data_IF_347435305768
#
_entry.id   IF_347435305768
#
_cell.length_a   1.000
_cell.length_b   1.000
_cell.length_c   1.000
_cell.angle_alpha   90.00
_cell.angle_beta   90.00
_cell.angle_gamma   90.00
#
_symmetry.space_group_name_H-M   'P 1'
#
loop_
_entity.id
_entity.type
_entity.pdbx_description
1 polymer ?
#
# COMPACT_ATOMS: atom_id res chain seq x y z
N UNK A 1 18.53 13.63 11.62
CA UNK A 1 17.54 12.69 12.24
C UNK A 1 17.62 11.03 12.01
N UNK A 2 17.03 10.35 13.05
CA UNK A 2 16.98 9.32 13.27
C UNK A 2 15.91 8.77 12.84
N UNK A 3 16.08 7.33 12.61
CA UNK A 3 14.44 6.82 12.14
C UNK A 3 13.42 6.72 13.10
N UNK A 4 13.99 6.30 14.46
CA UNK A 4 12.75 6.50 15.13
C UNK A 4 11.83 7.67 15.65
N UNK A 5 12.32 8.69 14.96
CA UNK A 5 11.93 10.18 14.63
C UNK A 5 11.30 10.58 13.80
N UNK A 6 11.02 8.99 12.70
CA UNK A 6 10.13 9.23 11.33
C UNK A 6 9.35 8.57 11.30
N UNK A 7 7.92 8.58 11.26
CA UNK A 7 6.38 8.12 11.22
C UNK A 7 6.15 7.74 10.16
N UNK A 8 5.93 6.27 10.32
CA UNK A 8 4.93 6.11 8.70
C UNK A 8 3.87 5.87 9.83
N UNK A 9 2.60 6.15 8.91
CA UNK A 9 1.40 6.05 9.06
C UNK A 9 0.63 5.07 7.68
N UNK A 10 0.65 3.38 8.12
CA UNK A 10 0.56 2.46 7.26
C UNK A 10 -0.47 1.79 7.52
N UNK A 11 -1.47 2.17 6.09
CA UNK A 11 -2.85 1.60 6.05
C UNK A 11 -2.53 0.26 5.15
N UNK A 12 -3.92 -0.16 5.43
CA UNK A 12 -3.92 -1.64 4.14
C UNK A 12 -5.62 -1.45 3.96
N UNK A 13 -5.85 -1.24 2.59
CA UNK A 13 -7.02 -0.61 2.48
C UNK A 13 -7.95 -2.51 2.82
N UNK A 14 -9.30 -1.93 2.15
CA UNK A 14 -10.69 -2.67 2.83
C UNK A 14 -10.65 -3.10 4.22
N UNK A 15 -11.30 -4.31 4.12
CA UNK A 15 -11.20 -4.74 5.60
C UNK A 15 -10.47 -6.66 5.70
N UNK A 16 -10.63 -7.31 7.00
CA UNK A 16 -9.87 -8.53 7.05
C UNK A 16 -10.96 -9.40 6.77
N UNK A 17 -10.39 -10.80 6.95
CA UNK A 17 -11.09 -12.50 7.64
C UNK A 17 -11.31 -12.42 8.83
N UNK A 18 -12.59 -12.23 9.25
CA UNK A 18 -13.08 -13.42 10.31
C UNK A 18 -12.72 -14.94 10.37
N UNK A 19 -12.66 -15.87 11.76
CA UNK A 19 -12.28 -16.89 11.58
C UNK A 19 -12.57 -17.69 10.91
N UNK A 20 -12.59 -18.19 9.83
CA UNK A 20 -12.70 -19.23 8.39
C UNK A 20 -11.90 -18.69 7.00
N UNK A 21 -12.22 -19.15 6.58
CA UNK A 21 -11.83 -18.97 5.01
C UNK A 21 -12.84 -18.92 4.12
N UNK A 22 -14.01 -19.02 4.20
CA UNK A 22 -15.10 -18.66 3.47
C UNK A 22 -15.31 -17.33 2.84
N UNK A 23 -16.20 -16.82 1.73
CA UNK A 23 -16.35 -15.57 1.52
C UNK A 23 -17.35 -14.93 2.46
N UNK A 24 -17.96 -15.46 3.42
CA UNK A 24 -19.03 -14.87 4.37
C UNK A 24 -18.29 -14.57 5.60
N UNK A 25 -16.94 -14.82 5.40
CA UNK A 25 -16.21 -14.12 6.61
C UNK A 25 -15.33 -13.44 6.56
N UNK A 26 -15.34 -12.72 5.17
CA UNK A 26 -14.59 -11.07 4.79
C UNK A 26 -15.38 -10.32 4.86
N UNK A 27 -15.06 -9.48 5.74
CA UNK A 27 -15.67 -8.53 5.96
C UNK A 27 -14.93 -6.83 5.53
N UNK A 28 -16.15 -6.18 4.36
CA UNK A 28 -15.86 -5.58 3.69
C UNK A 28 -17.03 -4.44 3.72
N UNK A 29 -17.58 -2.82 3.46
CA UNK A 29 -18.53 -2.06 3.32
C UNK A 29 -19.27 -3.29 2.70
N UNK A 30 -20.69 -2.77 3.01
CA UNK A 30 -22.01 -3.63 2.22
C UNK A 30 -21.73 -3.27 1.08
N UNK A 31 -21.34 -1.64 0.60
CA UNK A 31 -21.62 -1.16 -0.66
C UNK A 31 -20.53 -1.72 -1.80
N UNK A 32 -19.59 -2.31 -0.90
CA UNK A 32 -18.23 -3.16 -1.87
C UNK A 32 -18.70 -5.01 -1.41
N UNK A 33 -19.88 -5.25 -2.54
CA UNK A 33 -19.69 -6.93 -2.25
C UNK A 33 -18.42 -8.00 -2.75
N UNK A 34 -18.33 -8.39 -1.77
CA UNK A 34 -17.29 -9.52 -2.33
C UNK A 34 -17.01 -9.82 -3.77
N UNK A 35 -18.24 -10.01 -4.09
CA UNK A 35 -18.02 -11.00 -5.88
C UNK A 35 -18.08 -9.62 -6.45
N UNK A 36 -18.01 -8.76 -5.92
CA UNK A 36 -17.69 -7.98 -7.71
C UNK A 36 -17.42 -6.15 -7.69
N UNK A 37 -15.79 -6.24 -6.52
CA UNK A 37 -14.88 -5.07 -6.09
C UNK A 37 -13.97 -5.77 -5.61
N UNK A 38 -13.73 -6.21 -4.21
CA UNK A 38 -13.06 -6.82 -3.68
C UNK A 38 -12.52 -8.08 -3.26
N UNK A 39 -13.38 -9.20 -3.98
CA UNK A 39 -12.78 -10.75 -4.32
C UNK A 39 -13.10 -11.01 -5.29
N UNK A 40 -12.34 -12.30 -5.88
CA UNK A 40 -12.09 -12.53 -6.57
C UNK A 40 -12.12 -14.48 -6.71
N UNK A 41 -12.93 -15.13 -7.37
CA UNK A 41 -12.59 -16.48 -7.41
C UNK A 41 -12.08 -16.78 -8.62
N UNK A 42 -10.77 -17.63 -8.37
CA UNK A 42 -10.24 -18.51 -9.29
C UNK A 42 -10.01 -19.95 -9.11
N UNK A 43 -8.86 -20.77 -10.19
CA UNK A 43 -9.61 -22.10 -9.69
C UNK A 43 -8.32 -22.66 -8.71
N UNK A 44 -7.91 -21.90 -7.92
CA UNK A 44 -6.84 -22.11 -6.77
C UNK A 44 -7.78 -21.20 -5.48
N UNK A 45 -8.83 -20.72 -5.72
CA UNK A 45 -9.86 -20.34 -4.82
C UNK A 45 -9.90 -18.62 -4.54
N UNK A 46 -10.79 -18.47 -3.23
CA UNK A 46 -10.86 -17.01 -3.40
C UNK A 46 -9.77 -16.11 -3.15
N UNK A 47 -9.44 -14.85 -3.75
CA UNK A 47 -9.09 -13.94 -3.58
C UNK A 47 -9.40 -12.76 -2.68
N UNK A 48 -9.16 -12.37 -1.53
CA UNK A 48 -9.66 -11.22 -1.25
C UNK A 48 -8.59 -9.56 -1.05
N UNK A 49 -8.79 -8.87 -1.31
CA UNK A 49 -7.96 -7.80 -1.76
C UNK A 49 -7.48 -7.78 -0.11
N UNK A 50 -8.62 -6.93 1.00
CA UNK A 50 -8.35 -6.69 2.16
C UNK A 50 -7.41 -7.77 3.15
N UNK A 51 -7.61 -9.11 2.15
CA UNK A 51 -6.70 -9.78 3.33
C UNK A 51 -5.48 -10.03 2.68
N UNK A 52 -5.17 -9.74 1.51
CA UNK A 52 -3.58 -9.56 0.53
C UNK A 52 -3.28 -8.73 1.01
N UNK A 53 -4.03 -6.75 1.73
CA UNK A 53 -3.44 -5.73 1.74
C UNK A 53 -2.87 -6.03 3.27
N UNK A 54 -3.52 -6.56 4.12
CA UNK A 54 -2.91 -6.50 5.17
C UNK A 54 -2.44 -7.64 6.02
N UNK A 55 -2.09 -8.86 5.00
CA UNK A 55 -0.79 -9.45 4.68
C UNK A 55 0.80 -8.81 4.42
N UNK A 56 0.69 -8.02 3.27
CA UNK A 56 1.72 -7.19 2.58
C UNK A 56 1.98 -6.24 3.66
N UNK A 57 1.06 -5.48 4.17
CA UNK A 57 1.22 -4.66 4.79
C UNK A 57 1.88 -5.16 6.33
N UNK A 58 1.84 -6.00 6.72
CA UNK A 58 2.57 -6.74 8.07
C UNK A 58 3.44 -6.93 7.90
N UNK A 59 4.21 -7.50 6.43
CA UNK A 59 5.95 -7.65 5.85
C UNK A 59 6.26 -6.40 5.83
N UNK A 60 5.79 -5.76 5.22
CA UNK A 60 6.09 -3.46 5.56
C UNK A 60 5.97 -3.63 6.38
N UNK A 61 5.41 -3.14 7.99
CA UNK A 61 5.83 -2.92 8.88
C UNK A 61 6.92 -3.43 9.46
N UNK A 62 7.12 -5.11 9.62
CA UNK A 62 8.57 -5.75 10.01
C UNK A 62 9.74 -5.12 9.83
N UNK A 63 10.03 -4.47 8.14
CA UNK A 63 11.14 -4.43 7.58
C UNK A 63 11.11 -2.60 7.97
N UNK A 64 10.24 -2.17 7.93
CA UNK A 64 10.28 -0.65 8.49
C UNK A 64 10.51 -0.68 9.62
N UNK A 65 10.32 -1.47 10.84
CA UNK A 65 10.44 -1.65 12.03
C UNK A 65 12.19 -2.12 12.61
N UNK A 66 12.67 -3.36 11.25
CA UNK A 66 14.01 -3.43 11.68
C UNK A 66 15.03 -2.20 11.15
N UNK A 67 14.24 -1.57 10.01
CA UNK A 67 15.40 -0.38 9.99
C UNK A 67 15.22 0.75 11.42
N UNK A 68 13.96 0.78 11.80
CA UNK A 68 13.80 1.71 13.14
C UNK A 68 13.25 2.49 13.20
N UNK A 69 12.10 2.51 12.10
CA UNK A 69 11.02 3.55 12.23
C UNK A 69 10.14 3.26 12.89
N UNK A 70 9.20 4.35 13.12
CA UNK A 70 8.08 4.29 13.80
C UNK A 70 6.92 3.79 12.91
N UNK A 71 5.83 2.72 13.10
CA UNK A 71 4.76 2.65 12.33
C UNK A 71 3.79 2.76 13.53
N UNK A 72 2.87 3.34 12.33
CA UNK A 72 1.58 3.07 13.72
C UNK A 72 0.26 2.79 12.03
N UNK A 73 -0.31 1.61 12.28
CA UNK A 73 -1.53 1.07 12.03
C UNK A 73 -2.58 1.97 11.86
N UNK A 74 -2.98 2.29 10.77
CA UNK A 74 -4.49 3.43 10.73
C UNK A 74 -5.69 2.30 10.10
N UNK A 75 -5.80 1.03 10.09
CA UNK A 75 -6.91 0.28 9.58
C UNK A 75 -6.74 -0.68 10.95
N UNK A 76 -7.93 -1.61 10.90
CA UNK A 76 -8.66 -2.83 12.23
C UNK A 76 -7.92 -3.49 11.28
N UNK A 77 -7.59 -5.06 12.22
CA UNK A 77 -7.31 -6.34 11.51
C UNK A 77 -8.57 -6.67 10.60
N UNK A 78 -9.75 -6.71 11.70
CA UNK A 78 -10.39 -7.48 10.60
C UNK A 78 -11.91 -6.38 10.24
N UNK A 79 -12.09 -5.23 10.65
CA UNK A 79 -12.89 -4.24 9.87
C UNK A 79 -12.41 -3.28 9.11
N UNK A 80 -13.81 -3.25 8.11
CA UNK A 80 -13.65 -2.41 7.17
C UNK A 80 -13.36 -0.52 7.96
N UNK A 81 -12.29 -0.50 8.36
CA UNK A 81 -12.24 1.09 8.80
C UNK A 81 -12.15 2.09 7.61
N UNK A 82 -13.09 2.69 8.16
CA UNK A 82 -13.80 4.03 7.05
C UNK A 82 -12.77 5.10 6.91
N UNK A 83 -12.37 5.39 5.51
CA UNK A 83 -11.65 6.40 5.10
C UNK A 83 -11.03 7.75 5.80
N UNK A 84 -12.69 7.93 6.32
CA UNK A 84 -12.18 9.35 7.14
C UNK A 84 -11.78 9.01 8.51
N UNK A 85 -12.00 7.86 8.93
CA UNK A 85 -11.11 7.62 10.51
C UNK A 85 -10.04 6.99 10.22
N UNK A 86 -9.42 6.41 8.78
CA UNK A 86 -7.89 6.06 8.79
C UNK A 86 -7.69 7.78 8.66
N UNK A 87 -7.94 8.64 8.08
CA UNK A 87 -7.14 10.02 7.40
C UNK A 87 -6.99 10.49 8.91
N UNK A 88 -8.17 10.89 9.92
CA UNK A 88 -8.23 11.06 11.47
C UNK A 88 -7.38 10.84 12.29
N UNK A 89 -6.85 9.30 12.01
CA UNK A 89 -5.94 8.40 12.59
C UNK A 89 -4.65 9.22 12.17
N UNK A 90 -4.27 9.40 11.12
CA UNK A 90 -3.04 9.78 10.55
C UNK A 90 -2.27 10.71 11.14
N UNK A 91 -3.36 11.64 10.83
CA UNK A 91 -3.41 12.97 10.96
C UNK A 91 -2.84 13.47 12.46
N UNK A 92 -3.57 12.53 13.57
CA UNK A 92 -3.71 12.87 14.98
C UNK A 92 -2.14 12.30 15.12
N UNK A 93 -1.81 10.73 14.45
CA UNK A 93 -0.14 10.44 15.10
C UNK A 93 0.33 11.61 14.35
N UNK A 94 0.58 11.76 13.32
CA UNK A 94 1.79 13.16 12.84
C UNK A 94 1.43 14.10 13.56
N UNK A 95 0.47 14.64 14.91
CA UNK A 95 0.50 15.89 15.12
C UNK A 95 1.70 15.64 16.26
N UNK A 96 1.86 14.57 16.27
CA UNK A 96 3.20 14.37 17.83
C UNK A 96 4.60 13.88 17.04
N UNK A 97 4.21 13.60 15.75
CA UNK A 97 5.76 13.14 14.85
C UNK A 97 6.33 14.38 13.94
N UNK A 98 7.39 15.07 13.85
CA UNK A 98 8.26 16.07 13.48
C UNK A 98 8.52 15.34 11.88
N UNK A 99 8.67 14.31 11.29
CA UNK A 99 8.47 14.19 10.03
C UNK A 99 7.56 12.65 10.16
N UNK A 100 6.89 13.10 9.01
CA UNK A 100 5.28 11.79 8.90
C UNK A 100 5.24 11.80 7.28
N UNK A 101 4.72 10.05 7.00
CA UNK A 101 3.97 9.72 5.64
C UNK A 101 3.09 9.00 5.89
N UNK A 102 2.18 8.88 5.11
CA UNK A 102 1.28 7.71 4.71
C UNK A 102 1.40 6.92 3.40
N UNK A 103 1.21 5.50 4.05
CA UNK A 103 1.85 4.23 3.17
C UNK A 103 0.10 3.78 2.96
N UNK A 104 -0.33 3.39 1.60
CA UNK A 104 -1.56 2.73 1.59
C UNK A 104 -1.25 1.77 0.46
N UNK A 105 -1.69 0.84 1.50
CA UNK A 105 -1.25 -0.99 0.40
C UNK A 105 -3.15 -1.71 -0.17
N UNK A 106 -2.83 -1.48 -1.37
CA UNK A 106 -4.16 -1.64 -2.18
C UNK A 106 -3.87 -3.03 -3.03
N UNK A 107 -4.65 -3.95 -3.48
CA UNK A 107 -4.63 -5.02 -4.66
C UNK A 107 -5.64 -4.58 -5.91
N UNK A 108 -5.57 -4.00 -6.99
CA UNK A 108 -6.08 -3.14 -7.65
C UNK A 108 -7.12 -4.26 -8.45
N UNK A 109 -8.00 -3.87 -9.38
CA UNK A 109 -9.04 -4.17 -9.93
C UNK A 109 -9.45 -3.87 -11.36
N UNK A 110 -9.62 -4.51 -12.81
CA UNK A 110 -9.56 -3.72 -13.71
C UNK A 110 -10.52 -5.16 -14.13
N UNK A 111 -10.24 -4.96 -16.33
CA UNK A 111 -10.35 -6.05 -16.48
C UNK A 111 -9.69 -7.66 -16.34
N UNK A 112 -10.13 -8.32 -16.56
CA UNK A 112 -9.03 -9.93 -16.63
C UNK A 112 -7.69 -9.94 -16.92
N UNK A 113 -7.69 -8.73 -18.49
CA UNK A 113 -6.34 -8.34 -18.85
C UNK A 113 -5.17 -7.60 -18.02
N UNK A 114 -5.78 -6.63 -17.77
CA UNK A 114 -5.17 -5.79 -16.83
C UNK A 114 -4.09 -6.62 -15.63
N UNK A 115 -2.96 -5.42 -15.60
CA UNK A 115 -1.87 -6.78 -14.55
C UNK A 115 -0.87 -5.39 -14.71
N UNK A 116 0.07 -5.60 -13.26
CA UNK A 116 1.27 -5.59 -13.15
C UNK A 116 0.91 -4.43 -11.86
N UNK A 117 2.18 -3.59 -11.73
CA UNK A 117 2.18 -2.31 -10.56
C UNK A 117 1.66 -0.98 -11.14
N UNK A 118 1.57 -0.65 -9.63
CA UNK A 118 0.90 1.37 -9.76
C UNK A 118 1.03 2.07 -8.73
N UNK A 119 1.34 3.28 -8.66
CA UNK A 119 1.24 3.49 -7.22
C UNK A 119 0.97 5.23 -7.80
N UNK A 120 0.11 6.11 -6.50
CA UNK A 120 -0.63 6.82 -6.69
C UNK A 120 -0.28 7.84 -5.41
N UNK A 121 -0.52 9.20 -5.99
CA UNK A 121 0.08 10.79 -5.65
C UNK A 121 -1.74 11.14 -5.61
N UNK A 122 -1.14 12.31 -4.55
CA UNK A 122 -2.49 13.52 -5.03
C UNK A 122 -2.37 14.54 -5.84
N UNK A 123 -2.99 14.93 -6.83
CA UNK A 123 -2.51 15.77 -8.10
C UNK A 123 -2.09 17.11 -7.74
N UNK A 124 -1.15 17.25 -8.97
CA UNK A 124 -0.16 18.40 -8.56
C UNK A 124 1.83 17.96 -8.35
N UNK A 125 2.04 18.70 -8.12
CA UNK A 125 3.92 18.45 -7.77
C UNK A 125 3.70 18.75 -6.28
N UNK A 126 3.96 17.68 -5.24
CA UNK A 126 4.16 17.33 -4.14
C UNK A 126 4.88 17.14 -3.90
N UNK A 127 4.80 16.50 -2.48
CA UNK A 127 6.66 15.95 -1.82
C UNK A 127 6.18 14.33 -1.68
N UNK A 128 4.84 14.07 -1.89
CA UNK A 128 4.61 12.82 -2.41
C UNK A 128 5.00 11.98 -3.36
N UNK A 129 5.03 12.68 -4.37
CA UNK A 129 6.31 12.36 -5.91
C UNK A 129 7.38 11.69 -5.84
N UNK A 130 8.29 12.22 -5.00
CA UNK A 130 9.58 11.53 -4.32
C UNK A 130 9.24 10.47 -3.64
N UNK A 131 8.12 10.68 -2.83
CA UNK A 131 7.90 9.24 -1.93
C UNK A 131 7.63 8.40 -3.02
N UNK A 132 7.00 8.34 -3.85
CA UNK A 132 6.38 7.47 -5.14
C UNK A 132 7.51 7.04 -5.98
N UNK A 133 8.14 7.96 -6.52
CA UNK A 133 9.67 7.79 -7.35
C UNK A 133 11.03 6.85 -6.53
N UNK A 134 10.84 6.57 -5.00
CA UNK A 134 11.80 5.74 -4.55
C UNK A 134 11.05 4.95 -4.01
N UNK A 135 9.93 4.66 -4.00
CA UNK A 135 9.02 3.15 -4.23
C UNK A 135 9.29 2.66 -4.89
N UNK A 136 9.02 3.56 -6.47
CA UNK A 136 8.77 3.11 -7.58
C UNK A 136 10.16 2.23 -7.81
N UNK A 137 11.28 2.94 -7.88
CA UNK A 137 12.65 2.23 -8.65
C UNK A 137 12.93 1.26 -8.05
N UNK A 138 12.73 0.93 -6.43
CA UNK A 138 12.90 -0.22 -5.51
C UNK A 138 11.98 -1.53 -5.71
N UNK A 139 10.57 -1.01 -5.87
CA UNK A 139 9.53 -1.89 -6.50
C UNK A 139 10.04 -2.37 -7.86
N UNK A 140 10.47 -1.99 -9.36
CA UNK A 140 11.08 -1.98 -10.74
C UNK A 140 11.85 -2.91 -10.31
N UNK A 141 13.03 -2.28 -9.67
CA UNK A 141 14.23 -3.04 -9.83
C UNK A 141 14.06 -4.23 -8.87
N UNK A 142 13.07 -4.92 -7.91
CA UNK A 142 12.79 -5.81 -7.28
C UNK A 142 12.23 -7.44 -8.16
N UNK A 143 11.54 -6.97 -9.08
CA UNK A 143 10.50 -6.93 -9.96
C UNK A 143 10.63 -7.63 -11.96
N UNK A 144 12.02 -7.42 -11.87
CA UNK A 144 12.41 -7.60 -12.99
C UNK A 144 11.17 -8.56 -14.10
N UNK A 145 10.90 -8.19 -14.96
CA UNK A 145 10.13 -8.64 -15.79
C UNK A 145 8.62 -8.62 -15.59
N UNK A 146 8.07 -8.38 -14.19
CA UNK A 146 6.92 -7.55 -13.88
C UNK A 146 6.22 -6.69 -14.60
N UNK A 147 5.03 -6.40 -14.87
CA UNK A 147 4.19 -4.90 -15.68
C UNK A 147 4.57 -4.18 -14.48
N UNK A 148 4.89 -3.13 -14.68
CA UNK A 148 5.21 -1.47 -14.04
C UNK A 148 4.60 -1.11 -14.87
N UNK A 149 3.50 0.25 -14.38
CA UNK A 149 2.49 0.81 -15.03
C UNK A 149 2.89 1.85 -14.82
N UNK A 150 4.00 2.78 -15.35
CA UNK A 150 4.57 3.99 -14.58
C UNK A 150 3.32 5.31 -15.55
N UNK A 151 2.90 6.41 -14.98
CA UNK A 151 2.59 7.80 -15.54
C UNK A 151 3.67 9.04 -15.92
N UNK A 152 4.44 8.86 -17.06
CA UNK A 152 5.69 9.89 -17.31
C UNK A 152 4.44 11.22 -18.07
N UNK A 153 3.67 11.31 -18.08
CA UNK A 153 2.99 12.73 -18.29
C UNK A 153 3.27 14.00 -17.85
N UNK A 154 3.86 13.92 -16.43
CA UNK A 154 4.52 15.00 -16.04
C UNK A 154 5.72 14.89 -15.47
N UNK A 155 6.31 14.11 -16.17
CA UNK A 155 8.06 13.44 -15.69
C UNK A 155 8.27 12.95 -14.33
N UNK A 156 7.27 12.40 -14.03
CA UNK A 156 7.44 11.52 -12.86
C UNK A 156 6.99 9.96 -13.07
N UNK A 157 6.89 8.80 -12.09
CA UNK A 157 6.50 7.70 -12.38
C UNK A 157 4.93 7.45 -12.28
N UNK A 158 4.70 8.21 -11.03
CA UNK A 158 3.54 8.16 -10.62
C UNK A 158 2.03 8.35 -10.96
N UNK A 159 0.87 8.19 -10.70
CA UNK A 159 -0.53 8.23 -11.35
C UNK A 159 -1.13 9.30 -10.20
N UNK A 160 -1.47 10.50 -10.82
CA UNK A 160 -2.17 11.23 -10.31
C UNK A 160 -3.94 10.84 -9.58
N UNK A 161 -4.74 11.21 -8.59
CA UNK A 161 -5.68 10.33 -8.08
C UNK A 161 -6.34 11.02 -7.13
N UNK A 162 -7.71 11.58 -6.96
CA UNK A 162 -8.25 12.50 -6.01
C UNK A 162 -8.93 11.07 -4.68
N UNK A 163 -7.86 10.33 -4.22
CA UNK A 163 -8.10 9.58 -3.44
C UNK A 163 -8.59 10.05 -2.02
N UNK A 164 -9.36 9.44 -1.38
CA UNK A 164 -9.90 9.80 -0.03
C UNK A 164 -8.17 9.65 0.79
N UNK A 165 -7.51 8.64 0.54
CA UNK A 165 -5.85 8.49 1.46
C UNK A 165 -4.99 9.66 0.94
N UNK A 166 -5.01 10.09 -0.28
CA UNK A 166 -4.06 11.20 -0.10
C UNK A 166 -4.38 12.49 -0.75
N UNK A 167 -5.82 12.78 -1.07
CA UNK A 167 -5.98 14.19 -0.50
C UNK A 167 -6.86 14.88 1.20
N UNK A 168 -6.88 13.37 1.88
CA UNK A 168 -7.23 13.82 3.06
C UNK A 168 -6.58 14.01 4.31
N UNK A 169 -5.26 14.01 3.93
CA UNK A 169 -3.82 14.23 5.07
C UNK A 169 -3.22 15.33 4.27
N UNK A 170 -2.25 15.71 5.48
CA UNK A 170 -1.53 17.07 5.12
C UNK A 170 0.07 16.68 4.55
N UNK A 171 0.10 15.24 5.18
CA UNK A 171 1.56 14.52 5.26
C UNK A 171 1.80 14.11 3.45
N UNK A 172 3.13 13.68 3.34
CA UNK A 172 3.66 13.10 2.07
C UNK A 172 2.34 11.57 2.16
N UNK A 173 1.68 10.99 0.92
CA UNK A 173 1.07 10.05 0.83
C UNK A 173 1.06 9.30 -0.33
N UNK A 174 1.28 8.23 -0.44
CA UNK A 174 1.51 7.57 -1.75
C UNK A 174 0.05 6.17 -1.13
N UNK A 175 -0.71 5.72 -2.44
CA UNK A 175 -1.56 4.49 -2.67
C UNK A 175 -0.66 3.22 -3.98
N UNK A 176 -0.21 2.56 -2.91
CA UNK A 176 0.33 1.57 -4.15
C UNK A 176 -0.42 -0.13 -4.35
N UNK A 177 -0.95 -0.13 -5.77
CA UNK A 177 -1.91 -1.33 -6.46
C UNK A 177 -0.85 -2.21 -6.75
N UNK A 178 -0.69 -3.45 -5.71
CA UNK A 178 0.16 -4.35 -5.84
C UNK A 178 -0.24 -5.49 -6.87
N UNK A 179 -0.25 -5.28 -7.97
CA UNK A 179 -0.96 -6.62 -9.02
C UNK A 179 -2.64 -6.54 -8.72
N UNK A 180 -2.88 -7.11 -10.27
CA UNK A 180 -4.75 -6.66 -10.08
C UNK A 180 -5.30 -8.31 -9.33
N UNK A 181 -5.79 -8.56 -8.60
CA UNK A 181 -6.78 -9.60 -8.24
C UNK A 181 -7.68 -9.86 -9.10
N UNK A 182 -8.05 -9.37 -10.17
CA UNK A 182 -8.76 -9.73 -11.50
C UNK A 182 -7.98 -10.42 -12.41
N UNK A 183 -6.72 -10.49 -12.91
CA UNK A 183 -5.94 -11.13 -13.31
C UNK A 183 -5.58 -12.43 -12.61
N UNK A 184 -5.25 -13.72 -13.72
CA UNK A 184 -5.32 -14.95 -13.62
C UNK A 184 -3.56 -14.96 -12.69
N UNK A 185 -2.54 -14.26 -13.40
CA UNK A 185 -1.25 -14.54 -12.96
C UNK A 185 -1.12 -13.79 -12.02
N UNK A 186 -1.60 -12.64 -12.32
CA UNK A 186 -1.13 -11.22 -10.87
C UNK A 186 -1.67 -11.86 -9.22
N UNK A 187 -2.75 -12.34 -9.34
CA UNK A 187 -3.53 -13.47 -8.34
C UNK A 187 -3.00 -14.04 -7.58
N UNK A 188 -2.15 -15.13 -8.91
CA UNK A 188 -1.45 -16.13 -8.53
C UNK A 188 0.08 -15.79 -7.47
N UNK A 189 0.71 -14.62 -8.43
CA UNK A 189 1.97 -13.81 -7.64
C UNK A 189 1.14 -13.04 -6.49
N UNK A 190 0.05 -12.64 -6.20
CA UNK A 190 -0.27 -11.96 -4.68
C UNK A 190 -0.58 -12.72 -3.63
N UNK A 191 -0.98 -14.15 -4.27
CA UNK A 191 -1.12 -15.15 -2.99
C UNK A 191 0.19 -15.63 -2.54
N UNK A 192 1.28 -15.67 -3.06
CA UNK A 192 2.85 -16.13 -2.79
C UNK A 192 3.50 -15.00 -1.76
N UNK A 193 3.86 -16.19 -0.76
CA UNK A 193 4.20 -15.46 0.40
C UNK A 193 6.14 -14.33 0.20
N UNK A 194 6.78 -15.50 -0.83
CA UNK A 194 7.72 -15.21 -0.96
C UNK A 194 7.93 -13.93 -1.85
N UNK A 195 6.96 -13.47 -2.90
CA UNK A 195 6.79 -12.69 -3.85
C UNK A 195 6.00 -11.40 -2.75
N UNK A 196 5.07 -11.38 -1.73
CA UNK A 196 4.40 -10.47 -1.04
C UNK A 196 6.17 -9.84 0.00
N UNK A 197 6.82 -10.81 0.40
CA UNK A 197 8.11 -10.54 1.37
C UNK A 197 8.93 -9.40 -0.22
N UNK A 198 8.97 -9.64 -1.07
CA UNK A 198 9.62 -9.36 -2.08
C UNK A 198 9.66 -7.72 -2.34
N UNK A 199 7.78 -7.66 -2.46
CA UNK A 199 7.26 -6.50 -2.58
C UNK A 199 7.68 -5.53 -1.29
N UNK A 200 7.21 -6.43 -0.44
CA UNK A 200 7.22 -5.36 0.63
C UNK A 200 8.64 -4.43 1.52
N UNK A 201 9.94 -5.68 0.98
CA UNK A 201 11.06 -5.39 0.99
C UNK A 201 11.06 -3.73 -0.03
N UNK A 202 11.18 -4.40 -0.91
CA UNK A 202 11.04 -3.01 -2.04
C UNK A 202 10.90 -1.76 -1.18
N UNK A 203 9.34 -1.86 -1.01
CA UNK A 203 8.64 -0.79 -0.10
C UNK A 203 9.23 0.04 0.82
N UNK A 204 9.69 -1.00 1.82
CA UNK A 204 10.15 -0.65 2.77
C UNK A 204 11.73 0.15 2.52
N UNK A 205 13.14 -0.47 1.67
CA UNK A 205 13.77 0.52 1.24
C UNK A 205 13.77 1.61 0.18
N UNK A 206 12.47 1.77 -0.56
CA UNK A 206 12.32 2.48 -1.47
C UNK A 206 11.54 4.25 0.31
N UNK A 207 10.68 3.89 1.07
CA UNK A 207 10.92 4.89 2.08
C UNK A 207 12.27 4.78 2.95
N UNK A 208 13.22 4.34 3.07
CA UNK A 208 14.39 5.00 3.37
C UNK A 208 15.46 5.28 2.61
N UNK A 209 15.15 5.39 1.77
CA UNK A 209 15.93 6.21 0.42
C UNK A 209 15.12 7.37 0.59
N UNK A 210 13.95 7.60 0.33
CA UNK A 210 12.59 8.84 0.65
C UNK A 210 13.29 9.40 2.04
N UNK A 211 13.24 9.02 3.11
CA UNK A 211 13.49 8.78 4.87
C UNK A 211 15.18 10.01 4.61
N UNK A 212 15.85 8.97 4.24
CA UNK A 212 17.59 9.42 3.91
C UNK A 212 17.43 10.78 3.18
N UNK A 213 17.11 10.81 2.24
CA UNK A 213 16.88 12.59 1.14
C UNK A 213 16.06 13.12 2.09
N UNK A 214 15.05 12.99 3.18
CA UNK A 214 14.63 13.82 4.52
C UNK A 214 15.76 14.32 5.36
N UNK A 215 17.12 14.01 5.64
CA UNK A 215 17.73 13.86 6.54
C UNK A 215 17.66 12.84 7.57
N UNK A 216 17.09 11.96 6.95
CA UNK A 216 17.32 10.54 8.32
C UNK A 216 18.69 10.09 7.84
N UNK A 217 19.72 10.04 9.31
CA UNK A 217 21.07 9.08 9.42
C UNK A 217 20.61 7.98 9.61
N UNK A 218 21.05 6.98 8.10
CA UNK A 218 21.25 5.59 8.38
C UNK A 218 22.72 4.74 8.53
N UNK A 219 23.01 4.01 9.39
CA UNK A 219 24.13 3.86 9.83
C UNK A 219 24.00 2.24 8.92
#
# INVERSE_FOLDING_TARGET
MKPNEFLICLDAGHGGMRNGTGPEKYVTYPSKCIQHRTGRFHSYGWFFEGVFNRSLANYLQQYLLDYGFQVKKIYEPINDTTLIKRCQLATSYAKAAQHSILVSIHGNAASPTARGWEIFTSPGETKSDLLATCIGEQVITATPGWVHRPDYTDNDLDKEARFQMLTGVAMPAVLSENGFFTNYSDAGLMIDIKWQQTIAKAHAKGILDYAVQQGVEWQ
#
